data_IF_085262764840
#
_entry.id   IF_085262764840
#
_cell.length_a   1.000
_cell.length_b   1.000
_cell.length_c   1.000
_cell.angle_alpha   90.00
_cell.angle_beta   90.00
_cell.angle_gamma   90.00
#
_symmetry.space_group_name_H-M   'P 1'
#
loop_
_entity.id
_entity.type
_entity.pdbx_description
1 polymer ?
#
# COMPACT_ATOMS: atom_id res chain seq x y z
N UNK A 1 20.50 -28.88 -4.66
CA UNK A 1 19.17 -28.76 -5.32
C UNK A 1 18.46 -27.35 -4.76
N UNK A 2 19.29 -26.53 -5.80
CA UNK A 2 18.62 -25.29 -5.36
C UNK A 2 16.90 -24.74 -5.61
N UNK A 3 16.32 -24.92 -4.01
CA UNK A 3 14.56 -24.26 -4.21
C UNK A 3 14.12 -22.71 -4.81
N UNK A 4 13.88 -23.17 -5.65
CA UNK A 4 13.34 -22.11 -6.44
C UNK A 4 12.29 -21.28 -5.69
N UNK A 5 13.07 -20.02 -4.74
CA UNK A 5 12.09 -19.67 -4.18
C UNK A 5 10.37 -18.83 -5.19
N UNK A 6 9.74 -19.33 -5.32
CA UNK A 6 8.33 -18.92 -5.74
C UNK A 6 8.45 -17.09 -5.32
N UNK A 7 8.50 -16.19 -6.45
CA UNK A 7 8.29 -14.88 -5.84
C UNK A 7 6.43 -14.71 -6.06
N UNK A 8 5.96 -14.82 -4.81
CA UNK A 8 4.87 -14.55 -4.10
C UNK A 8 4.13 -13.33 -4.04
N UNK A 9 3.93 -12.47 -5.05
CA UNK A 9 2.94 -11.59 -4.95
C UNK A 9 2.51 -11.55 -3.66
N UNK A 10 3.22 -10.41 -2.88
CA UNK A 10 2.87 -9.60 -1.81
C UNK A 10 1.14 -8.79 -2.42
N UNK A 11 0.31 -9.15 -2.07
CA UNK A 11 -1.17 -7.98 -2.02
C UNK A 11 -0.39 -6.69 -1.74
N UNK A 12 -0.25 -5.53 -2.04
CA UNK A 12 0.31 -4.96 -1.55
C UNK A 12 -1.41 -4.61 -0.69
N UNK A 13 -1.26 -3.50 0.57
CA UNK A 13 -2.67 -3.54 1.44
C UNK A 13 -3.58 -2.24 0.77
N UNK A 14 -2.26 -1.57 -0.15
CA UNK A 14 -3.03 -0.92 -1.34
C UNK A 14 -4.17 -1.45 -2.61
N UNK A 15 -4.34 -2.80 -2.33
CA UNK A 15 -5.35 -3.63 -3.51
C UNK A 15 -6.02 -3.78 -3.06
N UNK A 16 -6.83 -3.64 -1.64
CA UNK A 16 -8.20 -3.46 -1.52
C UNK A 16 -9.03 -2.46 -2.24
N UNK A 17 -9.45 -3.03 -3.00
CA UNK A 17 -10.64 -2.18 -3.81
C UNK A 17 -11.83 -0.80 -2.77
N UNK A 18 -12.10 0.10 -3.87
CA UNK A 18 -12.80 1.08 -3.39
C UNK A 18 -13.85 0.81 -2.31
N UNK A 19 -13.37 1.48 -0.85
CA UNK A 19 -14.55 1.10 -0.18
C UNK A 19 -16.07 1.45 -0.51
N UNK A 20 -16.77 0.49 -0.79
CA UNK A 20 -18.40 1.16 -0.49
C UNK A 20 -18.74 1.51 0.52
N UNK A 21 -18.63 2.46 0.91
CA UNK A 21 -20.00 3.29 2.24
C UNK A 21 -18.91 3.06 3.24
N UNK A 22 -19.13 4.17 4.34
CA UNK A 22 -18.58 4.42 5.72
C UNK A 22 -17.26 3.81 6.06
N UNK A 23 -16.66 2.97 5.73
CA UNK A 23 -15.02 2.81 5.98
C UNK A 23 -13.58 3.68 5.54
N UNK A 24 -14.39 4.98 5.99
CA UNK A 24 -13.01 6.27 5.53
C UNK A 24 -11.69 6.15 6.53
N UNK A 25 -12.16 5.74 7.71
CA UNK A 25 -11.22 5.88 8.97
C UNK A 25 -10.39 4.45 8.54
N UNK A 26 -10.67 3.69 8.30
CA UNK A 26 -9.90 2.26 7.41
C UNK A 26 -9.21 2.58 6.68
N UNK A 27 -9.40 3.32 5.84
CA UNK A 27 -8.66 3.16 4.58
C UNK A 27 -7.79 5.06 4.81
N UNK A 28 -7.54 5.80 5.50
CA UNK A 28 -7.86 6.99 5.93
C UNK A 28 -6.18 7.28 5.46
N UNK A 29 -4.93 6.36 6.13
CA UNK A 29 -3.68 6.42 5.84
C UNK A 29 -3.32 6.31 4.30
N UNK A 30 -4.44 4.82 3.59
CA UNK A 30 -3.81 4.72 2.45
C UNK A 30 -4.41 5.53 1.70
N UNK A 31 -5.23 7.01 1.83
CA UNK A 31 -5.82 7.67 1.08
C UNK A 31 -4.85 9.03 1.23
N UNK A 32 -4.77 9.20 2.48
CA UNK A 32 -3.32 10.26 2.70
C UNK A 32 -2.09 9.86 1.52
N UNK A 33 -1.44 8.60 1.55
CA UNK A 33 -0.37 8.09 0.91
C UNK A 33 -0.89 8.27 -0.99
N UNK A 34 -2.25 7.82 -1.35
CA UNK A 34 -2.54 8.25 -2.57
C UNK A 34 -2.44 9.81 -3.03
N UNK A 35 -3.26 10.44 -2.06
CA UNK A 35 -3.50 12.03 -2.46
C UNK A 35 -1.76 12.60 -2.80
N UNK A 36 -1.07 12.49 -1.55
CA UNK A 36 0.48 12.94 -1.67
C UNK A 36 1.20 12.19 -2.76
N UNK A 37 0.85 10.85 -3.54
CA UNK A 37 1.65 10.76 -4.51
C UNK A 37 1.07 10.87 -5.71
N UNK A 38 -0.20 11.17 -6.26
CA UNK A 38 -1.21 11.43 -7.27
C UNK A 38 -0.95 12.85 -7.94
N UNK A 39 -0.68 13.58 -6.87
CA UNK A 39 0.24 14.91 -7.44
C UNK A 39 1.20 14.90 -8.13
N UNK A 40 2.01 14.23 -7.47
CA UNK A 40 3.73 14.32 -8.15
C UNK A 40 3.34 13.20 -9.46
N UNK A 41 2.47 12.07 -9.52
CA UNK A 41 2.80 11.40 -10.38
C UNK A 41 1.82 12.38 -11.68
N UNK A 42 0.93 13.20 -11.36
CA UNK A 42 0.39 13.55 -12.45
C UNK A 42 1.67 14.65 -12.87
N UNK A 43 2.50 15.67 -11.78
CA UNK A 43 3.32 16.52 -12.08
C UNK A 43 4.94 15.65 -12.91
N UNK A 44 5.37 14.43 -12.69
CA UNK A 44 6.28 13.12 -13.42
C UNK A 44 5.76 12.89 -14.70
N UNK A 45 4.87 12.30 -14.58
CA UNK A 45 3.68 11.86 -15.97
C UNK A 45 3.59 12.84 -17.15
N UNK A 46 3.64 14.22 -16.78
CA UNK A 46 3.62 15.69 -18.06
C UNK A 46 4.98 15.90 -18.22
N UNK A 47 5.97 15.48 -17.02
CA UNK A 47 7.14 15.98 -17.81
C UNK A 47 7.86 14.83 -18.60
N UNK A 48 7.56 13.51 -18.18
CA UNK A 48 7.63 12.29 -18.75
C UNK A 48 7.31 12.41 -20.37
N UNK A 49 5.75 13.03 -20.28
CA UNK A 49 4.71 13.23 -21.91
C UNK A 49 6.06 13.94 -23.01
N UNK A 50 6.88 14.99 -22.05
CA UNK A 50 7.63 15.95 -23.46
C UNK A 50 8.02 15.41 -24.33
N UNK A 51 9.56 14.54 -23.98
CA UNK A 51 10.20 13.75 -24.99
C UNK A 51 9.54 12.47 -25.24
N UNK A 52 9.07 11.70 -25.06
CA UNK A 52 8.68 10.82 -25.63
C UNK A 52 7.72 10.52 -26.40
N UNK A 53 7.04 11.69 -26.52
CA UNK A 53 5.99 12.62 -27.66
C UNK A 53 7.28 12.89 -28.85
N UNK A 54 8.22 13.86 -28.23
CA UNK A 54 8.80 14.24 -29.49
C UNK A 54 9.43 12.86 -30.00
N UNK A 55 9.80 12.05 -29.27
CA UNK A 55 10.39 11.05 -30.28
C UNK A 55 9.25 10.15 -30.95
N UNK A 56 8.39 9.85 -30.68
CA UNK A 56 7.42 9.87 -31.24
C UNK A 56 6.91 10.15 -32.50
N UNK A 57 6.91 11.40 -32.52
CA UNK A 57 6.38 12.30 -33.23
C UNK A 57 7.71 12.07 -34.80
N UNK A 58 9.09 12.45 -34.32
CA UNK A 58 10.44 12.42 -35.00
C UNK A 58 9.99 11.08 -35.90
N UNK A 59 9.95 9.53 -34.96
CA UNK A 59 9.31 7.95 -35.47
C UNK A 59 8.27 8.39 -36.65
N UNK A 60 7.16 9.06 -36.35
CA UNK A 60 6.18 8.96 -37.14
C UNK A 60 6.29 9.52 -38.87
N UNK A 61 6.96 10.78 -37.96
CA UNK A 61 7.83 11.25 -39.27
C UNK A 61 8.67 10.30 -40.57
N UNK A 62 9.44 9.83 -39.70
CA UNK A 62 10.35 8.91 -40.80
C UNK A 62 9.89 8.07 -41.42
N UNK A 63 8.63 7.55 -41.25
CA UNK A 63 8.07 6.42 -42.04
C UNK A 63 8.39 5.20 -42.16
N UNK A 64 8.51 4.55 -40.99
CA UNK A 64 8.49 3.29 -40.53
C UNK A 64 7.35 2.25 -41.08
N UNK A 65 7.68 1.14 -41.71
CA UNK A 65 6.59 0.06 -42.24
C UNK A 65 5.80 -0.57 -40.60
N UNK A 66 4.19 -0.80 -40.87
CA UNK A 66 3.64 -1.17 -39.44
C UNK A 66 4.08 -1.65 -38.69
N UNK A 67 5.26 -2.61 -38.89
CA UNK A 67 6.17 -3.17 -37.84
C UNK A 67 6.50 -2.79 -36.69
N UNK A 68 7.17 -1.62 -37.81
CA UNK A 68 8.56 -0.39 -36.84
C UNK A 68 7.73 0.26 -36.29
N UNK A 69 6.63 0.19 -36.77
CA UNK A 69 5.37 1.40 -35.82
C UNK A 69 5.00 0.98 -34.97
N UNK A 70 4.72 -0.35 -34.73
CA UNK A 70 3.73 -1.19 -33.63
C UNK A 70 5.05 -1.11 -32.51
N UNK A 71 6.38 -1.60 -32.94
CA UNK A 71 7.63 -1.65 -32.40
C UNK A 71 7.85 0.04 -31.18
N UNK A 72 7.97 0.82 -32.06
CA UNK A 72 8.02 2.06 -31.51
C UNK A 72 7.01 2.63 -30.45
N UNK A 73 5.65 2.58 -30.95
CA UNK A 73 4.88 2.64 -29.61
C UNK A 73 4.68 1.86 -28.14
N UNK A 74 4.99 0.54 -28.36
CA UNK A 74 5.95 -0.74 -27.12
C UNK A 74 6.73 0.15 -26.54
N UNK A 75 7.82 0.39 -27.58
CA UNK A 75 8.86 1.05 -27.13
C UNK A 75 8.82 2.29 -25.78
N UNK A 76 8.03 3.12 -26.94
CA UNK A 76 7.50 4.85 -26.41
C UNK A 76 6.83 4.26 -24.96
N UNK A 77 6.17 3.51 -24.56
CA UNK A 77 4.79 2.83 -23.73
C UNK A 77 6.16 2.93 -22.56
N UNK A 78 6.70 1.72 -22.84
CA UNK A 78 7.89 1.21 -21.77
C UNK A 78 8.97 2.49 -21.36
N UNK A 79 9.53 3.49 -22.33
CA UNK A 79 10.47 4.55 -21.64
C UNK A 79 9.29 5.47 -21.05
N UNK A 80 8.07 5.85 -21.35
CA UNK A 80 7.30 6.31 -20.42
C UNK A 80 7.00 6.30 -19.12
N UNK A 81 6.93 4.98 -18.93
CA UNK A 81 6.73 3.87 -17.66
C UNK A 81 8.15 4.39 -16.78
N UNK A 82 9.22 4.14 -17.73
CA UNK A 82 10.27 3.95 -16.95
C UNK A 82 10.82 5.29 -16.28
N UNK A 83 10.37 6.01 -17.36
CA UNK A 83 10.99 7.82 -16.92
C UNK A 83 10.05 8.42 -15.62
N UNK A 84 8.98 7.91 -15.96
CA UNK A 84 7.84 8.41 -15.27
C UNK A 84 8.07 7.80 -13.66
N UNK A 85 8.78 6.66 -13.41
CA UNK A 85 9.00 5.69 -12.69
C UNK A 85 9.88 6.62 -11.69
N UNK A 86 10.95 7.13 -12.77
CA UNK A 86 12.39 7.10 -12.19
C UNK A 86 12.12 8.85 -11.59
N UNK A 87 11.49 9.23 -12.43
CA UNK A 87 11.33 10.61 -12.00
C UNK A 87 10.51 10.97 -10.33
N UNK A 88 9.34 10.40 -10.23
CA UNK A 88 8.49 10.12 -9.37
C UNK A 88 9.56 9.71 -7.67
N UNK A 89 9.99 8.28 -8.08
CA UNK A 89 11.40 8.16 -7.31
C UNK A 89 12.45 8.91 -7.12
N UNK A 90 13.02 10.21 -7.86
CA UNK A 90 13.72 10.66 -7.61
C UNK A 90 13.09 12.15 -6.97
N UNK A 91 12.22 12.66 -7.46
CA UNK A 91 11.33 13.72 -6.98
C UNK A 91 11.02 13.40 -5.64
N UNK A 92 10.53 11.77 -5.27
CA UNK A 92 10.23 12.37 -4.37
C UNK A 92 10.73 12.94 -2.43
N UNK A 93 10.26 14.08 -1.73
CA UNK A 93 10.87 13.87 -0.57
C UNK A 93 11.24 12.81 0.34
N UNK A 94 12.49 12.78 0.93
CA UNK A 94 12.95 11.80 1.62
C UNK A 94 12.19 11.55 2.62
N UNK A 95 11.44 12.47 3.20
CA UNK A 95 10.28 12.30 4.41
C UNK A 95 8.67 11.30 3.96
N UNK A 96 8.36 11.84 3.01
CA UNK A 96 7.17 10.81 2.11
C UNK A 96 8.28 9.34 1.91
N UNK A 97 9.50 9.20 1.67
CA UNK A 97 9.87 7.99 1.61
C UNK A 97 10.18 6.94 2.32
N UNK A 98 10.59 7.63 3.55
CA UNK A 98 10.92 7.33 4.97
C UNK A 98 9.05 6.71 5.74
N UNK A 99 8.37 7.76 5.67
CA UNK A 99 7.31 6.88 5.99
C UNK A 99 6.60 5.68 5.45
N UNK A 100 6.67 5.74 3.79
CA UNK A 100 6.24 4.79 3.10
C UNK A 100 7.03 3.12 3.57
N UNK A 101 8.39 3.84 3.43
CA UNK A 101 9.08 2.22 4.04
C UNK A 101 8.36 1.42 5.29
N UNK A 102 8.38 2.18 6.36
CA UNK A 102 7.86 2.37 7.61
C UNK A 102 5.98 1.37 7.50
N UNK A 103 5.49 1.88 6.97
CA UNK A 103 4.12 1.75 6.54
C UNK A 103 4.26 0.30 5.12
N UNK A 104 5.11 0.39 4.47
CA UNK A 104 5.42 -1.00 3.66
C UNK A 104 5.84 -2.24 4.72
N UNK A 105 6.70 -1.79 5.39
CA UNK A 105 7.31 -3.23 5.93
C UNK A 105 6.15 -2.91 6.87
N UNK A 106 5.80 -2.65 8.29
CA UNK A 106 4.52 -3.26 8.97
C UNK A 106 3.53 -4.40 7.79
N UNK A 107 3.17 -3.55 6.65
CA UNK A 107 2.32 -4.60 5.85
C UNK A 107 2.77 -5.82 5.37
N UNK A 108 4.25 -5.81 5.04
CA UNK A 108 4.39 -6.87 4.88
C UNK A 108 4.43 -8.55 6.15
N UNK A 109 5.01 -7.67 7.27
CA UNK A 109 5.04 -8.66 8.35
C UNK A 109 3.79 -8.90 8.41
N UNK A 110 2.52 -8.18 8.55
CA UNK A 110 1.15 -8.44 8.97
C UNK A 110 0.50 -9.29 7.63
N UNK A 111 1.15 -9.03 6.19
CA UNK A 111 1.02 -10.41 5.40
C UNK A 111 1.57 -11.48 5.48
N UNK A 112 3.09 -11.62 6.18
CA UNK A 112 3.63 -12.71 5.84
C UNK A 112 3.07 -13.67 7.14
N UNK A 113 2.44 -12.87 7.95
CA UNK A 113 2.10 -13.46 9.69
C UNK A 113 0.29 -14.00 8.82
N UNK A 114 -0.53 -13.75 8.16
CA UNK A 114 -1.59 -13.94 7.36
C UNK A 114 -1.37 -15.09 6.61
N UNK A 115 -0.63 -15.26 5.88
CA UNK A 115 -0.43 -16.19 4.94
C UNK A 115 0.35 -17.12 5.87
N UNK A 116 1.07 -17.35 6.46
CA UNK A 116 1.61 -18.00 7.33
C UNK A 116 0.63 -18.98 8.45
N UNK A 117 -0.22 -17.75 8.92
CA UNK A 117 -1.32 -18.75 9.90
C UNK A 117 -2.53 -19.13 9.45
N UNK A 118 -3.06 -18.75 8.04
CA UNK A 118 -3.88 -19.40 7.38
C UNK A 118 -4.13 -20.05 5.96
N UNK A 119 -3.01 -19.91 5.90
CA UNK A 119 -2.19 -20.68 4.60
C UNK A 119 -3.19 -20.29 2.74
N UNK A 120 -3.06 -19.74 3.21
CA UNK A 120 -4.29 -18.36 2.10
C UNK A 120 -3.54 -17.25 1.90
N UNK A 121 -4.51 -16.66 0.51
CA UNK A 121 -3.68 -15.18 0.48
C UNK A 121 -5.04 -14.56 0.96
N UNK A 122 -4.35 -13.02 1.09
CA UNK A 122 -5.15 -12.38 2.42
C UNK A 122 -6.40 -12.15 0.82
N UNK A 123 -7.77 -11.41 1.13
CA UNK A 123 -8.58 -10.99 0.30
C UNK A 123 -8.29 -9.26 -0.27
N UNK A 124 -8.58 -9.05 -1.38
CA UNK A 124 -8.75 -8.05 -1.96
C UNK A 124 -9.91 -6.96 -2.55
N UNK A 125 -10.80 -7.71 -1.66
CA UNK A 125 -12.67 -7.70 -1.94
C UNK A 125 -13.34 -7.56 -1.21
N UNK A 126 -14.26 -6.70 -0.01
CA UNK A 126 -15.20 -7.21 0.27
C UNK A 126 -16.22 -8.72 0.48
N UNK A 127 -16.06 -8.75 -1.04
CA UNK A 127 -16.98 -10.24 -1.08
C UNK A 127 -15.80 -11.41 -1.39
N UNK A 128 -14.79 -11.48 -1.59
CA UNK A 128 -13.83 -12.46 -1.39
C UNK A 128 -13.23 -12.22 0.10
N UNK A 129 -13.52 -11.14 1.15
CA UNK A 129 -13.34 -11.41 2.47
C UNK A 129 -14.52 -12.12 3.13
N UNK A 130 -15.48 -11.96 2.91
CA UNK A 130 -17.37 -12.83 3.33
C UNK A 130 -16.97 -14.05 2.81
N UNK A 131 -16.94 -13.95 1.89
CA UNK A 131 -16.60 -15.91 1.41
C UNK A 131 -15.21 -16.83 2.07
N UNK A 132 -14.43 -15.85 2.45
CA UNK A 132 -13.44 -16.06 3.51
C UNK A 132 -13.52 -16.49 4.75
N UNK A 133 -14.52 -15.76 5.57
CA UNK A 133 -14.98 -15.79 7.16
C UNK A 133 -16.13 -16.61 6.81
N UNK A 134 -16.63 -16.97 5.81
CA UNK A 134 -17.39 -18.09 5.48
C UNK A 134 -17.49 -19.66 5.59
N UNK A 135 -15.92 -19.51 5.18
CA UNK A 135 -15.22 -21.30 5.16
C UNK A 135 -14.35 -21.76 6.16
N UNK A 136 -14.94 -22.87 5.92
CA UNK A 136 -13.82 -23.34 7.34
C UNK A 136 -12.51 -23.18 7.54
N UNK A 137 -11.62 -22.98 8.71
CA UNK A 137 -10.77 -22.70 8.49
C UNK A 137 -10.05 -23.45 10.12
N UNK A 138 -8.75 -24.32 9.21
CA UNK A 138 -8.54 -25.19 10.59
C UNK A 138 -6.85 -24.15 11.17
N UNK A 139 -7.16 -23.21 11.18
CA UNK A 139 -5.44 -22.25 11.52
C UNK A 139 -6.17 -21.49 12.59
N UNK A 140 -5.34 -20.83 13.59
CA UNK A 140 -4.53 -19.91 14.31
C UNK A 140 -5.21 -18.42 13.28
N UNK A 141 -6.71 -18.52 13.13
CA UNK A 141 -6.83 -17.44 12.65
C UNK A 141 -8.03 -16.21 12.88
N UNK A 142 -7.71 -16.39 14.12
CA UNK A 142 -8.43 -14.99 14.79
C UNK A 142 -8.30 -13.56 14.84
N UNK A 143 -7.28 -13.37 14.17
CA UNK A 143 -6.68 -11.67 14.61
C UNK A 143 -6.69 -11.69 12.83
N UNK A 144 -6.91 -12.89 11.64
CA UNK A 144 -7.29 -12.14 10.15
C UNK A 144 -8.86 -12.28 10.32
N UNK A 145 -9.56 -13.13 11.13
CA UNK A 145 -10.90 -12.67 11.10
C UNK A 145 -11.57 -11.59 11.92
N UNK A 146 -10.70 -10.89 12.45
CA UNK A 146 -10.97 -10.03 13.22
C UNK A 146 -11.05 -8.72 12.21
N UNK A 147 -9.59 -8.85 11.53
CA UNK A 147 -10.05 -7.49 10.14
C UNK A 147 -10.70 -7.87 9.40
N UNK A 148 -10.84 -8.85 8.84
CA UNK A 148 -11.70 -9.11 7.79
C UNK A 148 -13.30 -8.47 8.67
N UNK A 149 -13.58 -8.71 9.08
CA UNK A 149 -14.75 -8.47 10.15
C UNK A 149 -15.18 -6.51 10.01
N UNK A 150 -14.08 -5.89 10.58
CA UNK A 150 -13.55 -4.67 10.66
C UNK A 150 -13.61 -4.23 9.00
N UNK A 151 -13.31 -4.62 7.73
CA UNK A 151 -13.22 -4.50 6.52
C UNK A 151 -14.88 -4.33 6.03
N UNK A 152 -15.56 -5.42 6.00
CA UNK A 152 -17.05 -5.78 5.49
C UNK A 152 -17.81 -5.33 6.93
N UNK A 153 -17.46 -4.28 7.51
CA UNK A 153 -18.44 -3.38 8.58
C UNK A 153 -18.76 -4.60 9.84
N UNK A 154 -18.86 -5.72 10.07
CA UNK A 154 -19.41 -6.14 10.97
C UNK A 154 -18.45 -6.23 12.49
N UNK A 155 -18.80 -4.66 13.11
CA UNK A 155 -17.73 -4.26 13.94
C UNK A 155 -18.10 -5.21 15.02
N UNK A 156 -19.25 -5.52 15.34
CA UNK A 156 -19.73 -6.12 17.11
C UNK A 156 -19.47 -7.65 16.99
N UNK A 157 -19.32 -8.27 15.60
CA UNK A 157 -18.28 -9.29 15.83
C UNK A 157 -17.25 -9.24 15.72
N UNK A 158 -16.41 -8.06 15.13
CA UNK A 158 -14.97 -8.08 15.52
C UNK A 158 -14.59 -7.80 16.76
N UNK A 159 -15.84 -6.87 17.35
CA UNK A 159 -15.55 -6.74 19.17
C UNK A 159 -15.98 -8.20 20.06
N UNK A 160 -16.77 -9.02 19.48
CA UNK A 160 -16.93 -10.52 20.17
C UNK A 160 -15.81 -11.15 20.24
N UNK A 161 -15.02 -11.33 19.09
CA UNK A 161 -13.73 -11.82 18.96
C UNK A 161 -12.47 -11.12 19.75
N UNK A 162 -12.25 -9.66 19.62
CA UNK A 162 -11.05 -9.40 20.21
C UNK A 162 -11.58 -9.33 21.83
N UNK A 163 -12.76 -9.49 22.28
CA UNK A 163 -12.91 -9.60 23.42
C UNK A 163 -12.72 -11.11 24.07
N UNK A 164 -12.87 -11.99 23.05
CA UNK A 164 -12.29 -13.83 23.65
C UNK A 164 -10.40 -13.95 23.06
N UNK A 165 -10.03 -12.86 22.64
CA UNK A 165 -8.81 -13.43 22.58
C UNK A 165 -7.73 -13.52 23.95
N UNK A 166 -7.21 -14.41 24.18
CA UNK A 166 -5.83 -14.36 25.06
C UNK A 166 -5.12 -13.26 25.29
N UNK A 167 -4.49 -12.72 26.97
CA UNK A 167 -3.84 -11.90 27.09
C UNK A 167 -3.10 -12.00 28.36
N UNK A 168 -2.30 -13.39 28.22
CA UNK A 168 -1.65 -13.89 29.22
C UNK A 168 0.02 -13.48 29.34
N UNK A 169 0.55 -13.16 27.83
CA UNK A 169 1.72 -12.79 27.49
C UNK A 169 1.62 -11.33 27.41
N UNK A 170 2.81 -10.54 27.37
CA UNK A 170 2.91 -9.39 26.98
C UNK A 170 2.96 -8.85 25.50
N UNK A 171 3.29 -10.24 24.88
CA UNK A 171 2.74 -10.36 23.20
C UNK A 171 1.01 -10.31 22.41
N UNK A 172 0.65 -10.93 23.62
CA UNK A 172 -0.74 -11.21 23.24
C UNK A 172 -1.43 -9.78 23.95
N UNK A 173 -1.17 -9.69 25.15
CA UNK A 173 -1.55 -8.22 25.29
C UNK A 173 -1.53 -6.73 24.44
N UNK A 174 -0.14 -6.87 24.01
CA UNK A 174 -0.30 -6.17 22.89
C UNK A 174 -1.13 -6.02 21.68
N UNK A 175 -1.03 -7.42 21.45
CA UNK A 175 -2.25 -7.79 19.80
C UNK A 175 -3.73 -7.25 20.39
N UNK A 176 -4.07 -7.30 21.31
CA UNK A 176 -5.47 -7.57 21.67
C UNK A 176 -6.17 -6.00 21.80
N UNK A 177 -4.92 -5.26 22.48
CA UNK A 177 -5.05 -3.67 22.64
C UNK A 177 -5.04 -3.08 21.58
N UNK A 178 -3.98 -3.52 20.54
CA UNK A 178 -4.02 -2.80 19.04
C UNK A 178 -5.18 -3.14 18.33
N UNK A 179 -5.80 -4.73 18.18
CA UNK A 179 -7.48 -4.94 17.46
C UNK A 179 -8.06 -4.41 17.75
N UNK A 180 -8.29 -3.81 19.57
CA UNK A 180 -9.37 -3.28 20.11
C UNK A 180 -9.27 -1.94 19.76
N UNK A 181 -8.25 -1.11 19.60
CA UNK A 181 -8.34 0.22 19.56
C UNK A 181 -8.66 0.31 17.41
N UNK A 182 -7.86 -0.64 16.83
CA UNK A 182 -8.71 -0.47 16.03
C UNK A 182 -9.65 -0.76 15.44
N UNK A 183 -10.51 -1.44 15.95
CA UNK A 183 -12.21 -2.08 15.79
C UNK A 183 -12.40 -0.70 16.37
N UNK A 184 -12.14 -0.03 17.24
CA UNK A 184 -13.09 1.39 18.03
C UNK A 184 -12.61 2.34 17.17
N UNK A 185 -11.67 2.65 16.68
CA UNK A 185 -11.23 3.74 16.18
C UNK A 185 -12.07 3.89 14.42
N UNK A 186 -12.47 2.48 13.73
CA UNK A 186 -12.73 2.52 12.83
C UNK A 186 -14.73 2.78 12.65
N UNK A 187 -15.12 2.01 13.90
CA UNK A 187 -16.19 1.80 14.59
C UNK A 187 -16.84 3.23 14.69
N UNK A 188 -16.11 4.12 15.38
CA UNK A 188 -16.36 4.98 16.21
C UNK A 188 -15.96 6.44 15.75
N UNK A 189 -15.28 6.21 16.05
CA UNK A 189 -13.40 7.48 15.67
C UNK A 189 -12.89 7.56 16.74
N UNK A 190 -12.50 6.62 18.25
CA UNK A 190 -12.29 6.68 18.87
C UNK A 190 -10.70 6.71 18.46
N UNK A 191 -9.85 7.81 19.34
CA UNK A 191 -8.07 8.52 18.82
C UNK A 191 -7.64 8.13 20.17
N UNK A 192 -7.81 7.23 21.26
CA UNK A 192 -7.07 6.20 22.51
C UNK A 192 -6.29 5.45 21.85
N UNK A 193 -5.00 5.63 22.00
CA UNK A 193 -3.98 4.72 21.76
C UNK A 193 -3.00 4.64 22.81
N UNK A 194 -3.75 4.72 23.78
CA UNK A 194 -2.17 5.42 25.32
C UNK A 194 -1.91 3.70 26.23
N UNK A 195 -3.47 3.05 25.52
CA UNK A 195 -3.26 1.27 26.14
C UNK A 195 -2.29 0.79 25.06
N UNK A 196 -2.40 0.78 23.90
CA UNK A 196 -1.56 0.39 23.17
C UNK A 196 0.19 0.59 23.21
N UNK A 197 -0.03 2.14 23.50
CA UNK A 197 1.36 2.26 23.99
C UNK A 197 2.33 1.49 24.69
N UNK A 198 0.95 1.53 26.22
CA UNK A 198 1.46 0.89 27.52
C UNK A 198 2.12 -0.44 27.00
N UNK A 199 1.12 -1.51 26.06
CA UNK A 199 1.44 -2.71 25.95
C UNK A 199 2.87 -3.21 25.33
N UNK A 200 2.67 -2.02 24.42
CA UNK A 200 3.81 -1.92 23.34
C UNK A 200 5.31 -1.90 24.33
N UNK A 201 5.20 -1.28 25.40
CA UNK A 201 6.13 -0.80 26.40
C UNK A 201 6.95 -2.19 27.37
N UNK A 202 5.98 -3.24 27.20
CA UNK A 202 6.26 -3.91 27.79
C UNK A 202 7.11 -5.52 26.74
N UNK A 203 7.27 -4.99 25.79
CA UNK A 203 7.85 -5.64 24.49
C UNK A 203 9.15 -5.32 24.36
N UNK A 204 10.13 -6.46 24.22
CA UNK A 204 11.64 -5.91 24.21
C UNK A 204 12.30 -6.59 22.36
N UNK A 205 13.45 -6.01 21.87
CA UNK A 205 13.80 -6.35 21.10
C UNK A 205 13.34 -6.06 19.77
N UNK A 206 13.50 -7.04 18.27
CA UNK A 206 12.70 -6.95 17.50
C UNK A 206 10.64 -7.01 17.40
N UNK A 207 10.36 -7.76 18.49
CA UNK A 207 8.93 -7.41 18.49
C UNK A 207 8.85 -6.44 19.70
N UNK A 208 9.60 -5.28 20.20
CA UNK A 208 9.34 -4.02 20.26
C UNK A 208 9.69 -3.00 18.92
N UNK A 209 10.31 -3.67 18.66
CA UNK A 209 10.61 -2.46 17.01
C UNK A 209 9.16 -2.38 16.25
N UNK A 210 8.81 -3.85 16.34
CA UNK A 210 7.62 -3.95 15.13
C UNK A 210 6.45 -3.40 15.95
N UNK A 211 6.31 -3.55 16.92
CA UNK A 211 5.12 -2.76 18.02
C UNK A 211 4.89 -1.10 17.80
N UNK A 212 6.44 -0.76 18.09
CA UNK A 212 6.36 0.68 17.69
C UNK A 212 6.24 1.33 16.22
N UNK A 213 6.23 0.09 15.20
CA UNK A 213 5.86 0.53 13.76
C UNK A 213 4.26 0.72 13.87
N UNK A 214 3.73 -0.62 14.29
CA UNK A 214 2.29 -0.26 14.46
C UNK A 214 1.72 0.50 15.11
N UNK A 215 2.10 0.78 16.11
CA UNK A 215 1.49 2.07 16.60
C UNK A 215 1.85 3.37 16.05
N UNK A 216 3.07 3.50 15.51
CA UNK A 216 2.91 4.58 14.20
C UNK A 216 2.57 4.32 13.12
N UNK A 217 1.82 3.46 12.54
CA UNK A 217 0.90 3.31 11.24
C UNK A 217 -0.59 3.85 12.10
N UNK A 218 -1.33 3.24 13.14
CA UNK A 218 -2.31 3.66 13.63
C UNK A 218 -2.35 4.81 14.27
N UNK A 219 -1.32 6.06 14.61
CA UNK A 219 -1.16 7.14 14.94
C UNK A 219 -1.54 7.79 13.30
N UNK A 220 -0.57 7.51 12.71
CA UNK A 220 -0.73 7.84 11.27
C UNK A 220 -2.18 7.96 10.56
N UNK A 221 -2.93 6.91 10.65
CA UNK A 221 -4.08 6.68 10.52
C UNK A 221 -5.10 7.81 11.23
N UNK A 222 -4.99 7.51 12.57
CA UNK A 222 -5.74 8.92 12.79
C UNK A 222 -5.27 10.57 12.37
N UNK A 223 -4.07 10.11 12.47
CA UNK A 223 -4.25 11.88 12.03
C UNK A 223 -4.27 12.29 10.28
N UNK A 224 -4.08 10.89 9.55
CA UNK A 224 -5.12 10.70 7.89
C UNK A 224 -6.61 11.43 8.42
N UNK A 225 -6.86 10.53 9.24
CA UNK A 225 -8.64 10.46 9.09
C UNK A 225 -9.47 11.81 9.70
N UNK A 226 -8.55 12.92 10.80
CA UNK A 226 -8.77 14.24 10.75
C UNK A 226 -8.78 15.13 10.09
N UNK A 227 -8.37 14.91 8.69
CA UNK A 227 -8.87 15.55 7.50
C UNK A 227 -7.41 16.28 7.22
N UNK A 228 -6.28 16.15 7.88
CA UNK A 228 -4.88 16.35 7.53
C UNK A 228 -4.35 17.71 8.21
N UNK A 229 -5.21 17.70 9.56
CA UNK A 229 -4.70 18.90 10.51
C UNK A 229 -3.87 18.61 11.43
N UNK A 230 -3.60 17.75 11.18
CA UNK A 230 -1.86 16.74 11.99
C UNK A 230 -1.41 16.77 10.96
N UNK A 231 0.02 16.44 11.12
CA UNK A 231 1.20 16.09 9.84
C UNK A 231 1.03 14.16 10.28
N UNK A 232 0.51 13.67 9.48
CA UNK A 232 -0.01 12.32 9.33
C UNK A 232 1.97 11.46 9.12
N UNK A 233 2.99 12.08 8.60
CA UNK A 233 3.70 11.44 8.60
C UNK A 233 4.75 11.49 9.12
N UNK A 234 4.35 12.33 10.62
CA UNK A 234 5.31 12.36 11.61
C UNK A 234 5.46 11.23 12.73
N UNK A 235 4.24 10.39 13.09
CA UNK A 235 4.80 9.23 13.84
C UNK A 235 6.23 8.27 12.53
N UNK A 236 5.00 7.73 11.72
CA UNK A 236 6.17 6.78 10.76
C UNK A 236 7.66 7.16 10.48
N UNK A 237 7.76 8.35 10.32
CA UNK A 237 9.09 9.37 9.87
C UNK A 237 9.71 8.73 11.89
N UNK A 238 9.46 9.45 13.02
CA UNK A 238 9.59 8.96 14.24
C UNK A 238 10.41 7.60 14.09
N UNK A 239 9.14 6.50 13.66
CA UNK A 239 9.35 4.93 14.20
C UNK A 239 10.75 4.47 12.72
N UNK A 240 10.80 4.81 11.36
CA UNK A 240 11.47 4.93 10.75
C UNK A 240 13.34 5.34 11.56
N UNK A 241 13.44 6.36 12.27
CA UNK A 241 14.50 6.53 12.67
C UNK A 241 14.82 5.76 14.02
N UNK A 242 13.71 4.97 14.78
CA UNK A 242 14.30 3.79 15.60
C UNK A 242 14.82 2.87 14.91
N UNK A 243 13.70 2.24 14.16
CA UNK A 243 13.94 1.11 13.12
C UNK A 243 15.18 0.95 12.70
N UNK A 244 15.89 1.91 11.83
CA UNK A 244 17.25 2.27 11.72
C UNK A 244 17.01 1.43 9.83
N UNK A 245 18.57 0.92 9.32
CA UNK A 245 18.58 0.27 8.10
C UNK A 245 18.09 -0.62 7.94
N UNK A 246 17.27 -1.64 8.69
CA UNK A 246 16.21 -2.48 7.76
C UNK A 246 15.37 -2.50 7.12
N UNK A 247 14.95 -1.20 6.94
CA UNK A 247 13.70 -0.47 6.31
C UNK A 247 14.61 0.08 4.95
N UNK A 248 15.79 -0.06 4.60
CA UNK A 248 16.48 0.82 3.32
C UNK A 248 15.65 0.19 2.32
N UNK A 249 15.49 0.81 1.15
CA UNK A 249 15.23 0.37 -0.18
C UNK A 249 13.45 -0.47 -0.11
N UNK A 250 12.89 -0.89 0.65
CA UNK A 250 11.80 -1.41 1.15
C UNK A 250 10.93 -1.40 -0.08
N UNK A 251 10.95 0.40 -0.25
CA UNK A 251 9.08 0.64 -0.59
C UNK A 251 9.59 0.42 -2.24
N UNK A 252 11.04 0.83 -2.75
CA UNK A 252 11.18 1.21 -4.13
C UNK A 252 10.89 -0.14 -5.13
N UNK A 253 10.54 -1.48 -4.86
CA UNK A 253 10.60 -2.15 -5.59
C UNK A 253 9.39 -3.01 -5.72
N UNK A 254 8.70 -2.69 -4.46
CA UNK A 254 6.67 -2.57 -4.74
C UNK A 254 6.17 -1.68 -5.03
N UNK A 255 6.53 -0.09 -5.28
CA UNK A 255 5.95 1.19 -5.61
C UNK A 255 6.11 0.35 -7.03
N UNK A 256 7.56 0.30 -7.90
CA UNK A 256 7.63 -0.30 -9.35
C UNK A 256 6.83 -1.16 -10.01
N UNK A 257 6.17 -1.78 -8.96
CA UNK A 257 4.90 -3.06 -9.42
C UNK A 257 3.40 -2.56 -9.63
N UNK A 258 3.64 -1.98 -8.33
CA UNK A 258 2.18 -1.20 -7.99
C UNK A 258 2.04 -0.48 -9.53
N UNK A 259 2.54 0.49 -9.74
CA UNK A 259 2.16 1.77 -10.72
C UNK A 259 2.64 1.23 -12.32
N UNK A 260 3.50 0.53 -12.26
CA UNK A 260 4.13 -0.07 -13.64
C UNK A 260 3.04 -0.36 -14.83
N UNK A 261 1.67 -1.14 -14.19
CA UNK A 261 0.50 -1.50 -15.18
C UNK A 261 -0.14 -0.29 -15.39
N UNK A 262 -1.00 0.57 -14.86
CA UNK A 262 -1.37 2.07 -14.83
C UNK A 262 -0.41 3.13 -15.46
N UNK A 263 0.79 2.68 -15.58
CA UNK A 263 1.45 3.94 -16.44
C UNK A 263 2.21 3.24 -17.96
N UNK A 264 1.77 2.02 -17.58
CA UNK A 264 2.16 1.15 -19.84
C UNK A 264 1.06 1.46 -20.11
N UNK A 265 -0.57 1.54 -19.50
CA UNK A 265 -1.81 1.84 -20.41
C UNK A 265 -1.47 3.15 -20.19
N UNK A 266 -1.44 4.52 -19.60
CA UNK A 266 -1.08 5.52 -20.04
C UNK A 266 -0.12 5.91 -21.34
N UNK A 267 1.00 5.24 -20.59
CA UNK A 267 1.95 5.42 -21.87
C UNK A 267 1.69 4.90 -23.21
N UNK A 268 1.01 3.57 -23.23
CA UNK A 268 0.47 3.29 -24.54
C UNK A 268 -0.57 4.17 -25.26
N UNK A 269 -1.15 4.90 -24.63
CA UNK A 269 -2.49 5.91 -24.64
C UNK A 269 -1.60 6.98 -25.12
N UNK A 270 -0.46 7.58 -24.47
CA UNK A 270 0.03 8.91 -24.99
C UNK A 270 1.07 8.38 -26.54
N UNK A 271 1.33 7.35 -25.93
CA UNK A 271 2.16 7.02 -27.80
C UNK A 271 0.74 6.72 -28.63
N UNK A 272 0.07 5.98 -28.87
CA UNK A 272 -0.83 5.85 -29.61
C UNK A 272 -0.92 7.33 -30.21
N UNK A 273 -1.75 8.33 -29.23
CA UNK A 273 -2.49 9.68 -29.68
C UNK A 273 -1.49 10.43 -30.47
N UNK A 274 0.09 10.44 -29.99
CA UNK A 274 1.04 11.27 -30.66
C UNK A 274 1.04 10.42 -32.12
N UNK A 275 0.84 9.54 -32.18
CA UNK A 275 0.86 8.55 -33.07
C UNK A 275 0.09 8.80 -34.28
N UNK A 276 -1.00 8.82 -33.90
CA UNK A 276 -1.92 9.12 -34.90
C UNK A 276 -2.40 10.60 -35.02
N UNK A 277 -2.16 11.83 -34.08
CA UNK A 277 -1.85 12.92 -34.40
C UNK A 277 -0.87 13.40 -35.11
N UNK A 278 0.17 12.77 -35.05
CA UNK A 278 1.29 12.99 -36.58
C UNK A 278 0.91 11.73 -37.79
N UNK A 279 -0.11 11.33 -37.62
CA UNK A 279 -0.70 10.46 -38.63
C UNK A 279 -2.08 11.41 -39.37
N UNK A 280 -2.27 12.59 -38.74
CA UNK A 280 -3.57 13.26 -39.04
C UNK A 280 -3.36 14.52 -39.86
N UNK A 281 -2.07 14.82 -39.27
CA UNK A 281 -1.71 16.32 -40.02
C UNK A 281 -0.29 15.86 -40.59
N UNK A 282 -1.33 14.45 -41.81
CA UNK A 282 -0.07 14.52 -42.61
C UNK A 282 -1.14 14.93 -44.20
#
# INVERSE_FOLDING_TARGET
MFARRSRTDIPTALTAGRPLGESHRQFALLGAFRRAETRRWLLSGIAAAVPVDGIAVAFALARPGVLLSLAGVLLGAVAYASVSIALATALRPKRLGRALDVYRWVGREDWVRFRRTTGSHLPRTAGEARRWLEAPHDGDDVLARIELLVWIGDYDAARRLVGGLPAVTSAERFEVELQRAFVEFVATGEDDLSAVRGAAAELTGAARDLADARVAVEEARHAAAAGGAADWMEPLDAARSKVGARLQGFAAVDIARWIARPLLAVGLLVSLVGFVVAGVFR
#
